data_IF_056282421303
#
_entry.id   IF_056282421303
#
_cell.length_a   1.000
_cell.length_b   1.000
_cell.length_c   1.000
_cell.angle_alpha   90.00
_cell.angle_beta   90.00
_cell.angle_gamma   90.00
#
_symmetry.space_group_name_H-M   'P 1'
#
loop_
_entity.id
_entity.type
_entity.pdbx_description
1 polymer ?
#
# COMPACT_ATOMS: atom_id res chain seq x y z
N UNK A 1 -1.25 11.28 14.46
CA UNK A 1 -2.49 10.22 14.37
C UNK A 1 -2.30 9.14 14.88
N UNK A 2 -1.03 8.10 15.37
CA UNK A 2 -0.70 7.32 15.70
C UNK A 2 -1.04 6.76 16.39
N UNK A 3 -1.82 7.64 17.80
CA UNK A 3 -2.43 6.96 18.73
C UNK A 3 -3.63 6.59 18.71
N UNK A 4 -4.09 6.58 17.27
CA UNK A 4 -6.10 7.09 17.14
C UNK A 4 -6.29 5.55 15.97
N UNK A 5 -6.92 4.75 16.60
CA UNK A 5 -7.62 3.69 15.61
C UNK A 5 -8.99 3.87 15.55
N UNK A 6 -9.29 3.84 14.59
CA UNK A 6 -10.69 3.03 13.92
C UNK A 6 -10.78 1.99 13.44
N UNK A 7 -11.63 1.10 14.13
CA UNK A 7 -12.12 -0.49 14.24
C UNK A 7 -13.59 -0.16 13.56
N UNK A 8 -13.62 -1.70 12.74
CA UNK A 8 -14.77 -2.09 12.48
C UNK A 8 -15.20 -3.22 11.89
N UNK A 9 -16.29 -4.51 11.69
CA UNK A 9 -16.50 -5.50 11.80
C UNK A 9 -15.42 -5.90 10.19
N UNK A 10 -15.72 -4.83 9.61
CA UNK A 10 -14.72 -5.95 8.10
C UNK A 10 -14.62 -4.15 7.72
N UNK A 11 -13.53 -4.96 6.69
CA UNK A 11 -12.83 -3.42 5.86
C UNK A 11 -13.62 -2.41 5.19
N UNK A 12 -14.96 -2.98 4.63
CA UNK A 12 -15.85 -2.07 3.87
C UNK A 12 -16.50 -0.58 3.90
N UNK A 13 -16.33 -1.22 5.65
CA UNK A 13 -17.32 0.62 6.26
C UNK A 13 -15.76 1.24 6.73
N UNK A 14 -14.88 0.75 6.68
CA UNK A 14 -13.29 1.77 6.17
C UNK A 14 -13.37 2.97 5.26
N UNK A 15 -13.52 2.41 4.43
CA UNK A 15 -13.77 2.63 3.29
C UNK A 15 -13.80 4.39 3.20
N UNK A 16 -15.25 4.57 3.09
CA UNK A 16 -15.01 6.07 3.42
C UNK A 16 -14.16 7.12 3.97
N UNK A 17 -13.61 6.54 5.67
CA UNK A 17 -12.78 7.00 6.53
C UNK A 17 -11.46 7.23 5.22
N UNK A 18 -10.87 5.93 4.63
CA UNK A 18 -9.52 6.02 4.43
C UNK A 18 -10.00 7.06 3.18
N UNK A 19 -11.02 6.93 1.91
CA UNK A 19 -11.31 8.02 1.25
C UNK A 19 -11.08 9.55 1.53
N UNK A 20 -11.55 9.54 2.92
CA UNK A 20 -11.25 11.32 3.60
C UNK A 20 -9.77 11.64 3.84
N UNK A 21 -9.22 10.29 4.11
CA UNK A 21 -7.71 10.58 4.64
C UNK A 21 -7.01 10.60 3.37
N UNK A 22 -7.25 9.88 1.63
CA UNK A 22 -6.56 10.47 0.67
C UNK A 22 -6.27 11.98 0.36
N UNK A 23 -7.95 12.08 0.36
CA UNK A 23 -8.44 13.56 -0.55
C UNK A 23 -7.68 14.63 0.88
N UNK A 24 -7.34 14.63 2.25
CA UNK A 24 -7.07 15.24 3.18
C UNK A 24 -5.55 14.97 3.71
N UNK A 25 -4.96 14.44 2.78
CA UNK A 25 -3.26 14.03 2.94
C UNK A 25 -2.95 13.35 4.18
N UNK A 26 -4.34 12.90 5.00
CA UNK A 26 -4.00 12.00 6.26
C UNK A 26 -3.49 10.93 6.19
N UNK A 27 -1.64 10.89 6.88
CA UNK A 27 -1.47 9.10 6.79
C UNK A 27 -1.88 8.09 7.39
N UNK A 28 -2.54 7.43 6.74
CA UNK A 28 -3.13 6.34 7.88
C UNK A 28 -2.49 4.57 7.42
N UNK A 29 -2.34 3.64 8.10
CA UNK A 29 -2.29 2.55 8.14
C UNK A 29 -3.34 1.35 7.93
N UNK A 30 -3.31 1.03 6.86
CA UNK A 30 -5.16 -0.02 6.48
C UNK A 30 -4.43 -1.46 6.85
N UNK A 31 -5.26 -1.95 7.68
CA UNK A 31 -4.29 -3.66 8.21
C UNK A 31 -5.35 -4.51 7.55
N UNK A 32 -4.88 -4.28 6.13
CA UNK A 32 -5.23 -5.63 5.54
C UNK A 32 -4.57 -6.89 5.55
N UNK A 33 -4.79 -7.47 5.13
CA UNK A 33 -4.02 -8.69 5.22
C UNK A 33 -2.26 -9.27 4.83
N UNK A 34 -1.99 -9.22 5.40
CA UNK A 34 0.09 -8.56 5.37
C UNK A 34 0.38 -9.36 4.41
N UNK A 35 -0.40 -10.73 4.19
CA UNK A 35 0.48 -12.15 3.09
C UNK A 35 0.16 -11.10 1.87
N UNK A 36 -0.50 -10.13 1.07
CA UNK A 36 -0.80 -9.84 0.10
C UNK A 36 -0.07 -8.43 -0.58
N UNK A 37 0.83 -7.94 0.29
CA UNK A 37 1.59 -6.74 0.54
C UNK A 37 3.06 -7.39 -0.24
N UNK A 38 3.76 -6.53 -1.21
CA UNK A 38 5.04 -7.01 -1.63
C UNK A 38 6.11 -6.52 -0.46
N UNK A 39 7.28 -7.51 -0.65
CA UNK A 39 8.20 -7.54 0.59
C UNK A 39 8.76 -5.52 0.28
N UNK A 40 9.23 -5.35 1.34
CA UNK A 40 10.01 -4.09 0.94
C UNK A 40 10.87 -4.02 0.25
N UNK A 41 12.17 -5.64 0.38
CA UNK A 41 12.99 -5.57 -0.17
C UNK A 41 12.92 -5.55 -1.68
N UNK A 42 11.65 -5.77 -2.46
CA UNK A 42 11.42 -5.98 -3.37
C UNK A 42 11.18 -4.49 -4.40
N UNK A 43 10.79 -3.22 -3.17
CA UNK A 43 10.39 -2.07 -3.90
C UNK A 43 11.73 -1.55 -4.89
N UNK A 44 11.00 -0.96 -6.11
CA UNK A 44 12.34 -0.14 -6.96
C UNK A 44 13.56 0.23 -6.32
N UNK A 45 13.07 1.18 -5.44
CA UNK A 45 13.93 2.13 -4.79
C UNK A 45 14.67 1.50 -4.07
N UNK A 46 14.76 0.54 -3.14
CA UNK A 46 15.33 -0.75 -2.46
C UNK A 46 16.26 -1.17 -3.20
N UNK A 47 15.64 -1.61 -4.33
CA UNK A 47 16.41 -2.30 -5.06
C UNK A 47 17.42 -1.94 -5.99
N UNK A 48 17.19 -0.27 -6.02
CA UNK A 48 18.25 0.22 -6.76
C UNK A 48 19.40 1.28 -5.94
N UNK A 49 19.00 1.15 -4.72
CA UNK A 49 20.35 1.53 -3.64
C UNK A 49 21.00 0.11 -3.92
N UNK A 50 20.37 -0.82 -2.97
CA UNK A 50 21.36 -2.14 -3.37
C UNK A 50 22.23 -2.34 -4.20
N UNK A 51 21.66 -2.32 -5.69
CA UNK A 51 22.53 -2.10 -6.70
C UNK A 51 23.72 -0.98 -6.25
N UNK A 52 23.40 0.00 -6.11
CA UNK A 52 24.80 0.73 -5.88
C UNK A 52 25.56 0.75 -4.93
N UNK A 53 24.99 -0.26 -3.74
CA UNK A 53 26.14 -0.15 -2.86
C UNK A 53 26.55 -1.24 -3.51
N UNK A 54 26.41 -2.42 -3.99
CA UNK A 54 26.88 -3.70 -4.35
C UNK A 54 27.93 -3.41 -5.50
N UNK A 55 27.66 -2.37 -6.13
CA UNK A 55 28.48 -2.13 -7.07
C UNK A 55 29.63 -0.68 -6.50
N UNK A 56 29.83 -0.47 -5.22
CA UNK A 56 30.68 0.30 -4.78
C UNK A 56 31.40 -0.44 -3.91
N UNK A 57 30.88 -1.72 -3.67
CA UNK A 57 31.53 -2.75 -2.83
C UNK A 57 32.79 -3.27 -3.58
N UNK A 58 32.13 -3.84 -5.04
CA UNK A 58 32.88 -4.40 -6.28
C UNK A 58 34.30 -3.44 -6.59
N UNK A 59 33.79 -2.19 -6.57
CA UNK A 59 34.75 -1.03 -6.31
C UNK A 59 35.45 -0.74 -5.11
N UNK A 60 35.94 -1.33 -4.19
CA UNK A 60 36.27 -1.26 -2.77
C UNK A 60 35.95 0.34 -2.29
N UNK A 61 34.79 0.87 -2.46
CA UNK A 61 34.77 1.98 -1.82
C UNK A 61 34.12 2.10 -0.92
N UNK A 62 34.50 3.19 0.13
CA UNK A 62 33.47 3.54 1.50
C UNK A 62 33.27 4.60 1.33
N UNK A 63 31.75 4.73 2.45
CA UNK A 63 30.75 6.34 1.83
C UNK A 63 31.02 6.48 3.55
N UNK A 64 31.29 8.20 3.64
CA UNK A 64 31.33 8.85 4.71
C UNK A 64 29.70 8.94 4.69
N UNK A 65 29.49 9.53 5.95
CA UNK A 65 28.07 10.15 6.40
C UNK A 65 27.47 10.64 5.48
N UNK A 66 28.09 11.58 5.06
CA UNK A 66 27.83 12.73 3.99
C UNK A 66 27.37 12.12 2.82
N UNK A 67 28.69 11.30 2.28
CA UNK A 67 28.18 10.58 0.76
C UNK A 67 26.97 9.59 0.73
N UNK A 68 26.70 8.93 2.23
CA UNK A 68 25.52 7.77 2.34
C UNK A 68 24.08 8.61 2.17
N UNK A 69 24.06 9.62 2.80
CA UNK A 69 22.92 11.38 2.26
C UNK A 69 22.50 11.08 0.86
N UNK A 70 23.81 11.82 0.72
CA UNK A 70 24.00 12.04 -1.06
C UNK A 70 23.39 10.85 -1.82
N UNK A 71 24.09 9.32 -1.74
CA UNK A 71 23.68 7.93 -2.55
C UNK A 71 22.13 7.97 -2.31
N UNK A 72 21.20 8.31 -1.18
CA UNK A 72 20.12 8.37 -0.84
C UNK A 72 19.22 8.93 -1.71
N UNK A 73 19.56 10.58 -1.95
CA UNK A 73 19.02 11.29 -2.36
C UNK A 73 19.31 11.18 -3.84
N UNK A 74 20.14 10.66 -4.63
CA UNK A 74 20.19 10.39 -6.04
C UNK A 74 19.31 8.76 -6.42
N UNK A 75 18.68 8.12 -5.07
CA UNK A 75 18.26 7.07 -5.40
C UNK A 75 16.38 7.42 -5.22
N UNK A 76 16.11 8.72 -4.71
CA UNK A 76 14.72 9.01 -5.09
C UNK A 76 14.48 9.43 -6.07
N UNK A 77 13.12 8.91 -6.83
CA UNK A 77 12.95 9.44 -7.74
C UNK A 77 11.42 10.24 -7.49
N UNK A 78 10.69 9.81 -6.68
CA UNK A 78 9.34 10.48 -5.95
C UNK A 78 9.40 10.78 -4.68
N UNK A 79 8.35 12.04 -4.83
CA UNK A 79 8.58 12.63 -3.78
C UNK A 79 7.74 12.11 -2.13
N UNK A 80 7.55 10.61 -1.84
CA UNK A 80 6.87 10.09 -1.36
C UNK A 80 8.40 9.53 -0.22
N UNK A 81 9.03 9.03 -1.43
CA UNK A 81 9.98 7.78 -1.15
C UNK A 81 10.85 9.10 -0.39
N UNK A 82 11.06 10.42 -1.00
CA UNK A 82 12.24 11.04 -0.32
C UNK A 82 12.15 11.21 1.16
N UNK A 83 10.79 11.05 2.06
CA UNK A 83 10.93 11.60 3.37
C UNK A 83 11.06 10.20 3.69
N UNK A 84 10.97 9.37 3.24
CA UNK A 84 11.47 7.95 3.82
C UNK A 84 12.62 7.85 4.01
N UNK A 85 13.64 7.86 2.88
CA UNK A 85 14.76 7.94 3.14
C UNK A 85 15.30 9.34 3.84
N UNK A 86 14.88 10.75 4.16
CA UNK A 86 15.11 11.34 5.32
C UNK A 86 15.01 10.23 6.85
N UNK A 87 14.00 10.01 6.56
CA UNK A 87 13.93 9.57 7.72
C UNK A 87 15.02 7.96 8.11
N UNK A 88 15.34 7.46 6.92
CA UNK A 88 16.18 6.36 6.77
C UNK A 88 17.69 6.68 7.05
N UNK A 89 17.88 7.94 6.78
CA UNK A 89 18.95 8.99 6.94
C UNK A 89 19.26 9.49 8.65
N UNK A 90 18.01 10.23 9.24
CA UNK A 90 18.01 10.39 11.02
C UNK A 90 18.64 9.48 11.33
N UNK A 91 17.59 8.15 11.41
CA UNK A 91 17.91 7.41 12.05
C UNK A 91 19.56 6.18 12.07
N UNK A 92 19.69 6.46 10.67
CA UNK A 92 21.38 6.14 10.50
C UNK A 92 22.52 6.98 11.67
N UNK A 93 22.23 8.37 11.18
CA UNK A 93 22.63 9.44 12.31
C UNK A 93 22.79 9.08 13.66
N UNK A 94 21.77 9.02 14.16
CA UNK A 94 21.15 9.23 15.27
C UNK A 94 21.92 7.44 16.32
N UNK A 95 22.18 6.54 15.57
CA UNK A 95 22.50 5.43 16.17
C UNK A 95 24.08 5.19 15.71
N UNK A 96 24.53 5.79 14.94
CA UNK A 96 26.25 6.46 14.44
C UNK A 96 26.87 7.91 15.59
N UNK A 97 26.05 8.19 15.89
CA UNK A 97 26.48 9.66 16.59
C UNK A 97 26.52 10.46 15.59
N UNK A 98 25.98 10.89 14.84
CA UNK A 98 26.47 12.06 13.64
C UNK A 98 25.47 12.56 13.18
N UNK A 99 25.70 14.08 13.11
CA UNK A 99 24.57 15.06 12.89
C UNK A 99 24.23 15.12 11.31
N UNK A 100 22.62 14.75 11.66
CA UNK A 100 22.15 14.46 10.21
C UNK A 100 22.05 15.74 9.40
N UNK A 101 21.53 17.20 9.98
CA UNK A 101 22.01 18.22 9.20
C UNK A 101 23.01 18.75 9.06
N UNK A 102 24.17 18.25 9.21
CA UNK A 102 25.86 18.40 8.98
C UNK A 102 26.36 17.13 9.28
N UNK A 103 26.02 16.28 8.16
CA UNK A 103 26.93 14.94 8.51
C UNK A 103 28.39 15.04 8.39
N UNK A 104 29.21 14.36 9.00
CA UNK A 104 30.21 14.21 8.50
C UNK A 104 31.41 13.28 7.86
N UNK A 105 32.49 13.53 7.66
CA UNK A 105 33.33 12.98 6.36
C UNK A 105 34.43 12.27 7.06
N UNK A 106 34.36 11.96 8.42
CA UNK A 106 35.60 11.60 9.53
C UNK A 106 35.40 9.82 9.21
N UNK A 107 34.28 9.52 9.89
CA UNK A 107 33.93 7.84 9.65
C UNK A 107 33.48 7.43 8.35
N UNK A 108 33.61 6.23 8.15
CA UNK A 108 34.40 5.54 6.60
C UNK A 108 33.04 4.43 7.06
N UNK A 109 32.13 3.77 6.47
CA UNK A 109 31.64 2.94 6.38
C UNK A 109 31.59 2.12 4.94
N UNK A 110 31.78 0.61 5.04
CA UNK A 110 31.73 -0.25 3.97
C UNK A 110 30.50 -0.23 3.19
N UNK A 111 30.14 -0.56 1.80
CA UNK A 111 29.02 -0.56 1.57
C UNK A 111 27.90 -1.66 2.13
N UNK A 112 28.64 -2.85 2.57
CA UNK A 112 28.19 -4.07 3.30
C UNK A 112 27.52 -3.71 4.41
N UNK A 113 28.51 -3.22 5.24
CA UNK A 113 27.59 -2.83 6.70
C UNK A 113 26.66 -1.55 6.29
N UNK A 114 26.23 -0.83 5.45
CA UNK A 114 25.33 0.39 5.33
C UNK A 114 24.24 -0.47 4.54
N UNK A 115 24.22 -1.69 3.93
CA UNK A 115 23.46 -2.72 3.23
C UNK A 115 22.86 -3.46 4.25
N UNK A 116 23.44 -4.09 5.02
CA UNK A 116 23.00 -4.95 6.59
C UNK A 116 22.04 -4.33 7.40
N UNK A 117 22.33 -2.39 7.82
CA UNK A 117 22.06 -1.82 8.34
C UNK A 117 20.31 -1.41 7.70
N UNK A 118 20.52 -1.19 6.41
CA UNK A 118 19.00 -1.09 5.87
C UNK A 118 18.45 -2.20 5.77
N UNK A 119 18.73 -3.20 5.58
CA UNK A 119 17.97 -4.48 5.76
C UNK A 119 17.41 -4.50 7.00
N UNK A 120 18.45 -4.31 8.64
CA UNK A 120 17.97 -4.43 8.92
C UNK A 120 16.83 -3.47 9.93
N UNK A 121 17.05 -2.45 9.37
CA UNK A 121 15.94 -1.05 9.33
C UNK A 121 14.82 -0.98 8.79
N UNK A 122 15.37 -1.42 7.75
CA UNK A 122 13.94 -2.10 6.77
C UNK A 122 13.21 -3.15 7.47
N UNK A 123 13.39 -3.79 8.58
CA UNK A 123 12.56 -4.83 9.23
C UNK A 123 11.69 -4.26 10.16
N UNK A 124 12.57 -3.28 10.86
CA UNK A 124 11.91 -2.38 12.06
C UNK A 124 10.94 -1.64 11.09
N UNK A 125 11.54 -1.39 10.29
CA UNK A 125 9.64 -0.04 9.17
C UNK A 125 8.90 -0.65 8.64
N UNK A 126 8.95 -2.18 8.72
CA UNK A 126 7.83 -2.93 8.78
C UNK A 126 6.99 -2.89 9.61
N UNK A 127 7.17 -2.43 10.89
CA UNK A 127 6.23 -2.10 12.15
C UNK A 127 6.36 -0.44 11.93
N UNK A 128 6.40 -0.14 11.73
CA UNK A 128 6.90 1.62 11.32
C UNK A 128 6.02 2.51 10.22
N UNK A 129 5.65 0.91 9.23
CA UNK A 129 4.72 1.49 8.20
C UNK A 129 3.19 1.32 9.17
N UNK A 130 2.87 1.23 10.18
CA UNK A 130 2.14 1.75 10.79
C UNK A 130 1.59 3.00 11.52
N UNK A 131 2.17 3.63 11.03
CA UNK A 131 2.64 5.13 11.38
C UNK A 131 1.23 6.12 10.61
N UNK A 132 0.41 6.78 11.32
CA UNK A 132 -0.48 7.42 10.84
C UNK A 132 -1.73 6.40 11.47
N UNK A 133 -3.19 7.18 11.34
CA UNK A 133 -4.63 6.64 11.61
C UNK A 133 -4.58 4.92 11.53
N UNK A 134 -4.70 4.27 12.05
CA UNK A 134 -5.02 2.92 12.10
C UNK A 134 -5.85 2.76 11.85
N UNK A 135 -6.65 1.89 10.48
CA UNK A 135 -7.99 1.22 9.95
C UNK A 135 -7.58 0.19 10.03
N UNK A 136 -8.53 -0.34 10.85
CA UNK A 136 -8.40 -1.98 10.98
C UNK A 136 -9.95 -2.75 11.26
N UNK A 137 -10.23 -4.07 11.42
CA UNK A 137 -10.81 -4.77 11.87
C UNK A 137 -10.62 -5.14 13.17
N UNK A 138 -12.01 -5.05 14.12
CA UNK A 138 -11.44 -5.92 15.32
C UNK A 138 -10.41 -6.91 15.37
N UNK A 139 -10.64 -7.85 14.20
CA UNK A 139 -9.36 -8.94 13.95
C UNK A 139 -8.33 -8.96 13.95
N UNK A 140 -7.78 -7.51 13.09
CA UNK A 140 -6.74 -7.09 13.00
C UNK A 140 -5.53 -6.50 14.03
N UNK A 141 -6.80 -6.05 14.93
CA UNK A 141 -6.25 -5.09 16.31
C UNK A 141 -6.32 -5.96 17.16
N UNK A 142 -5.73 -7.42 17.28
CA UNK A 142 -5.75 -8.17 18.08
C UNK A 142 -4.36 -8.47 18.69
N UNK A 143 -4.38 -7.85 20.09
CA UNK A 143 -3.24 -7.61 20.75
C UNK A 143 -2.54 -6.34 20.28
N UNK A 144 -3.14 -5.07 19.69
CA UNK A 144 -2.41 -4.03 19.77
C UNK A 144 -3.50 -3.11 21.04
N UNK A 145 -2.72 -1.70 21.38
CA UNK A 145 -3.57 -1.12 21.57
C UNK A 145 -3.07 0.65 21.23
N UNK A 146 -4.01 1.26 21.56
CA UNK A 146 -4.17 2.71 21.17
C UNK A 146 -4.95 3.65 21.99
N UNK A 147 -4.26 5.15 21.92
CA UNK A 147 -5.24 5.20 23.56
C UNK A 147 -6.12 6.08 22.98
N UNK A 148 -6.32 6.21 21.73
CA UNK A 148 -7.84 6.61 21.52
C UNK A 148 -8.26 5.50 20.16
N UNK A 149 -9.73 5.16 20.36
CA UNK A 149 -9.99 3.80 19.37
C UNK A 149 -11.40 4.49 19.51
N UNK A 150 -12.06 4.61 18.47
CA UNK A 150 -13.22 4.56 17.44
C UNK A 150 -13.65 3.10 17.16
N UNK A 151 -14.72 3.23 17.72
CA UNK A 151 -15.33 1.36 17.08
C UNK A 151 -16.83 1.86 16.31
N UNK A 152 -16.57 1.30 15.03
CA UNK A 152 -17.34 1.49 13.95
C UNK A 152 -18.78 0.45 14.26
N UNK A 153 -20.02 0.79 14.18
CA UNK A 153 -21.10 -0.41 14.15
C UNK A 153 -21.44 -0.26 12.89
N UNK A 154 -21.43 -1.84 12.58
CA UNK A 154 -21.62 -2.13 11.07
C UNK A 154 -23.27 -3.01 10.33
N UNK A 155 -24.17 -2.21 11.27
CA UNK A 155 -25.39 -2.57 11.46
C UNK A 155 -25.69 -1.91 9.87
N UNK A 156 -25.76 -2.58 8.79
CA UNK A 156 -26.47 -2.73 7.21
C UNK A 156 -28.03 -3.01 7.84
N UNK A 157 -28.67 -2.35 8.70
CA UNK A 157 -29.84 -2.74 8.98
C UNK A 157 -30.26 -4.18 9.10
N UNK A 158 -29.73 -4.87 9.13
CA UNK A 158 -29.73 -6.58 9.07
C UNK A 158 -29.93 -6.88 11.09
N UNK A 159 -30.66 -7.56 11.70
CA UNK A 159 -30.80 -7.94 13.12
C UNK A 159 -29.39 -8.38 13.01
N UNK A 160 -28.65 -7.33 14.06
CA UNK A 160 -27.34 -8.31 14.51
C UNK A 160 -27.64 -9.42 15.00
N UNK A 161 -26.54 -10.85 14.88
CA UNK A 161 -27.12 -12.16 16.03
C UNK A 161 -26.50 -11.39 17.09
N UNK A 162 -26.61 -11.40 18.52
CA UNK A 162 -26.64 -11.45 19.50
C UNK A 162 -25.96 -12.95 20.36
N UNK A 163 -25.14 -13.02 19.53
CA UNK A 163 -24.24 -14.27 19.88
C UNK A 163 -23.57 -13.80 20.80
N UNK A 164 -22.96 -15.45 21.30
CA UNK A 164 -21.88 -15.18 22.48
C UNK A 164 -20.32 -14.36 21.72
N UNK A 165 -20.11 -14.91 20.24
CA UNK A 165 -18.81 -14.81 19.52
C UNK A 165 -18.87 -13.19 19.72
N UNK A 166 -20.16 -12.62 18.81
CA UNK A 166 -19.84 -11.25 18.35
C UNK A 166 -19.62 -10.11 19.93
N UNK A 167 -20.34 -10.91 20.95
CA UNK A 167 -20.04 -10.09 22.10
C UNK A 167 -18.37 -10.01 22.18
N UNK A 168 -17.85 -10.99 22.59
CA UNK A 168 -16.24 -11.29 22.57
C UNK A 168 -15.64 -10.56 21.74
N UNK A 169 -16.22 -10.47 20.25
CA UNK A 169 -15.19 -9.88 19.37
C UNK A 169 -15.28 -8.21 19.40
N UNK A 170 -16.65 -8.13 20.09
CA UNK A 170 -17.07 -6.46 20.10
C UNK A 170 -16.11 -6.43 21.72
N UNK A 171 -16.01 -6.78 22.73
CA UNK A 171 -15.75 -6.52 23.79
C UNK A 171 -13.82 -6.19 23.69
N UNK A 172 -13.17 -7.13 22.70
CA UNK A 172 -12.59 -7.01 22.04
C UNK A 172 -11.50 -5.91 21.66
N UNK A 173 -12.76 -5.45 20.50
CA UNK A 173 -12.99 -3.60 20.13
C UNK A 173 -12.54 -3.00 21.09
N UNK A 174 -13.73 -2.68 22.46
CA UNK A 174 -13.64 -2.20 22.91
C UNK A 174 -12.34 -2.11 24.28
N UNK A 175 -11.60 -3.16 24.18
CA UNK A 175 -10.10 -3.24 25.30
C UNK A 175 -8.94 -2.75 24.49
N UNK A 176 -9.08 -2.17 23.41
CA UNK A 176 -8.12 -1.95 22.62
C UNK A 176 -7.48 -0.36 23.19
N UNK A 177 -8.78 0.11 23.47
CA UNK A 177 -8.59 1.69 24.23
C UNK A 177 -7.90 1.74 25.59
N UNK A 178 -7.21 2.74 25.29
CA UNK A 178 -6.00 3.15 26.83
C UNK A 178 -6.70 4.41 27.64
N UNK A 179 -6.74 5.39 26.40
CA UNK A 179 -7.81 6.92 27.08
C UNK A 179 -9.23 6.62 27.23
N UNK A 180 -9.20 6.89 25.59
CA UNK A 180 -10.35 6.87 25.67
C UNK A 180 -11.30 6.07 24.61
N UNK A 181 -12.40 5.42 24.46
CA UNK A 181 -13.35 4.79 23.86
C UNK A 181 -14.73 5.50 23.00
N UNK A 182 -14.63 5.69 21.65
CA UNK A 182 -15.53 6.17 21.36
C UNK A 182 -16.43 4.98 20.36
N UNK A 183 -17.65 5.12 20.66
CA UNK A 183 -18.86 3.68 20.33
C UNK A 183 -19.28 4.51 19.12
N UNK A 184 -19.14 4.78 17.99
CA UNK A 184 -19.90 5.37 16.64
C UNK A 184 -21.35 4.24 16.55
N UNK A 185 -22.07 4.46 16.19
CA UNK A 185 -23.98 3.53 16.28
C UNK A 185 -24.14 4.46 14.82
N UNK A 186 -24.69 3.91 14.29
CA UNK A 186 -26.36 4.51 13.15
C UNK A 186 -27.55 3.89 13.71
N UNK A 187 -27.52 2.91 14.94
CA UNK A 187 -28.82 2.25 15.17
C UNK A 187 -28.70 2.77 16.92
N UNK A 188 -29.60 3.40 17.84
CA UNK A 188 -29.52 4.18 19.43
C UNK A 188 -29.76 2.66 19.87
N UNK A 189 -30.33 1.19 19.38
CA UNK A 189 -30.90 0.18 20.21
C UNK A 189 -29.97 -1.25 19.77
N UNK A 190 -28.48 -0.72 19.59
CA UNK A 190 -27.39 -1.77 20.13
C UNK A 190 -27.21 -2.37 20.83
N UNK A 191 -27.40 -3.69 21.03
CA UNK A 191 -27.62 -4.50 22.30
C UNK A 191 -26.99 -4.58 22.74
N UNK A 192 -25.10 -4.06 22.54
CA UNK A 192 -23.97 -4.60 23.44
C UNK A 192 -23.96 -3.17 24.10
N UNK A 193 -24.49 -1.97 23.69
CA UNK A 193 -24.15 -0.45 23.99
C UNK A 193 -25.09 -0.65 25.62
N UNK A 194 -26.35 -0.97 24.57
CA UNK A 194 -27.44 -0.65 25.64
C UNK A 194 -27.82 -1.45 26.81
N UNK A 195 -26.79 -2.22 27.00
CA UNK A 195 -26.00 -2.99 28.48
C UNK A 195 -24.87 -2.39 29.19
N UNK A 196 -24.41 -1.32 28.88
CA UNK A 196 -23.34 -0.51 29.77
C UNK A 196 -24.22 0.38 30.41
N UNK A 197 -23.49 0.91 31.93
CA UNK A 197 -24.11 1.69 32.48
C UNK A 197 -24.33 2.69 32.31
N UNK A 198 -25.43 4.01 31.94
CA UNK A 198 -25.63 5.10 31.65
C UNK A 198 -24.61 6.07 32.25
N UNK A 199 -24.47 5.93 33.50
CA UNK A 199 -23.51 7.11 33.99
C UNK A 199 -21.74 7.16 33.69
N UNK A 200 -21.79 6.23 33.06
CA UNK A 200 -20.63 5.77 32.38
C UNK A 200 -20.29 6.18 30.59
N UNK A 201 -21.25 7.53 30.50
CA UNK A 201 -21.84 7.45 28.84
C UNK A 201 -21.83 8.86 28.62
N UNK A 202 -21.14 9.06 27.59
CA UNK A 202 -21.40 10.83 27.71
C UNK A 202 -21.86 10.42 25.72
N UNK A 203 -23.72 11.17 25.85
CA UNK A 203 -24.25 10.43 23.80
C UNK A 203 -24.30 12.07 23.42
N UNK A 204 -23.51 11.77 22.55
CA UNK A 204 -23.42 12.74 21.51
C UNK A 204 -24.51 12.59 20.28
N UNK A 205 -25.42 13.30 20.22
CA UNK A 205 -26.33 12.89 18.74
C UNK A 205 -25.53 13.91 17.75
N UNK A 206 -25.13 13.46 16.47
CA UNK A 206 -24.60 14.37 15.11
C UNK A 206 -25.68 14.06 14.20
N UNK A 207 -25.82 14.87 13.51
CA UNK A 207 -26.42 14.73 12.29
C UNK A 207 -25.23 15.11 11.37
N UNK A 208 -24.76 13.98 10.43
CA UNK A 208 -23.99 14.29 9.03
C UNK A 208 -24.34 14.56 8.07
N UNK A 209 -24.16 15.35 7.07
CA UNK A 209 -24.58 15.80 5.90
C UNK A 209 -23.84 14.43 5.50
N UNK A 210 -24.76 13.90 4.20
CA UNK A 210 -23.95 12.97 3.18
C UNK A 210 -23.23 14.01 2.12
N UNK A 211 -21.48 13.08 2.18
CA UNK A 211 -20.81 13.82 1.32
C UNK A 211 -20.40 12.49 0.54
N UNK A 212 -20.76 13.03 -0.99
CA UNK A 212 -20.93 11.99 -2.46
C UNK A 212 -19.17 11.66 -2.46
N UNK A 213 -18.11 12.48 -1.83
CA UNK A 213 -16.58 12.58 -1.88
C UNK A 213 -16.04 11.06 -1.15
N UNK A 214 -16.93 10.80 -0.48
CA UNK A 214 -16.95 9.84 0.60
C UNK A 214 -17.28 8.63 -0.25
N UNK A 215 -17.83 8.24 -0.93
CA UNK A 215 -18.63 7.26 -1.75
C UNK A 215 -17.33 6.70 -2.75
N UNK A 216 -16.53 7.26 -2.83
CA UNK A 216 -15.34 7.27 -3.65
C UNK A 216 -14.18 5.77 -3.02
N UNK A 217 -14.36 4.70 -3.64
CA UNK A 217 -13.06 3.68 -3.06
C UNK A 217 -12.22 3.58 -3.94
N UNK A 218 -11.63 3.29 -2.66
CA UNK A 218 -9.45 2.87 -3.45
C UNK A 218 -8.89 1.64 -3.17
N UNK A 219 -8.75 0.79 -3.92
CA UNK A 219 -8.09 -0.13 -4.00
C UNK A 219 -6.84 -0.70 -4.60
N UNK A 220 -5.99 -0.67 -3.74
CA UNK A 220 -4.63 -1.07 -4.36
C UNK A 220 -4.78 -2.69 -4.42
N UNK A 221 -4.59 -3.25 -5.94
CA UNK A 221 -4.57 -4.78 -6.13
C UNK A 221 -3.15 -5.36 -5.77
N UNK A 222 -3.51 -6.35 -5.37
CA UNK A 222 -2.71 -7.45 -4.60
C UNK A 222 -1.69 -8.21 -6.09
N UNK A 223 -0.48 -9.07 -5.43
CA UNK A 223 0.29 -9.38 -6.62
C UNK A 223 -0.30 -10.63 -7.18
N UNK A 224 -0.97 -11.13 -5.99
CA UNK A 224 -2.29 -12.41 -7.33
C UNK A 224 -3.41 -11.65 -8.25
N UNK A 225 -3.72 -10.14 -8.26
CA UNK A 225 -4.13 -9.70 -8.82
C UNK A 225 -3.79 -9.20 -9.63
N UNK A 226 -2.20 -8.62 -9.76
CA UNK A 226 -1.42 -8.05 -10.78
C UNK A 226 -0.94 -9.05 -11.30
N UNK A 227 -1.18 -8.82 -13.02
CA UNK A 227 0.55 -10.27 -13.47
C UNK A 227 1.84 -9.79 -13.64
N UNK A 228 2.45 -10.35 -12.37
CA UNK A 228 3.64 -9.83 -12.15
C UNK A 228 4.78 -9.88 -13.49
N UNK A 229 4.09 -10.57 -14.72
CA UNK A 229 5.19 -11.11 -15.67
C UNK A 229 5.14 -10.48 -16.69
N UNK A 230 3.98 -9.73 -16.97
CA UNK A 230 3.35 -9.29 -18.30
C UNK A 230 4.30 -8.16 -18.84
N UNK A 231 5.16 -7.15 -18.03
CA UNK A 231 5.95 -6.28 -18.70
C UNK A 231 7.36 -7.39 -19.50
N UNK A 232 7.55 -8.34 -18.68
CA UNK A 232 8.91 -8.99 -19.55
C UNK A 232 8.31 -10.39 -20.45
N UNK A 233 6.69 -10.77 -19.90
CA UNK A 233 6.35 -12.38 -20.97
C UNK A 233 6.22 -12.26 -22.19
N UNK A 234 6.17 -10.63 -22.68
CA UNK A 234 5.99 -11.29 -24.40
C UNK A 234 6.74 -11.68 -25.62
N UNK A 235 7.67 -12.10 -25.00
CA UNK A 235 8.23 -12.84 -25.86
C UNK A 235 8.30 -14.37 -25.79
N UNK A 236 7.78 -15.18 -26.75
CA UNK A 236 7.71 -16.39 -27.56
C UNK A 236 9.28 -16.03 -28.53
N UNK A 237 10.23 -16.12 -27.61
CA UNK A 237 11.59 -15.62 -28.94
C UNK A 237 12.25 -17.06 -29.16
N UNK A 238 12.60 -17.25 -30.05
CA UNK A 238 14.06 -17.65 -30.94
C UNK A 238 14.45 -16.67 -31.80
N UNK A 239 15.29 -16.27 -31.40
CA UNK A 239 15.58 -14.51 -31.68
C UNK A 239 16.21 -14.31 -33.49
N UNK A 240 15.33 -15.64 -34.40
CA UNK A 240 15.98 -15.70 -35.70
C UNK A 240 14.30 -15.01 -36.63
N UNK A 241 13.47 -14.99 -36.25
CA UNK A 241 12.14 -14.31 -36.65
C UNK A 241 11.99 -13.07 -36.33
N UNK A 242 11.50 -12.11 -37.80
CA UNK A 242 11.24 -10.42 -38.00
C UNK A 242 9.96 -10.33 -36.26
N UNK A 243 9.33 -11.47 -36.35
CA UNK A 243 8.18 -11.45 -35.16
C UNK A 243 8.54 -10.49 -33.90
N UNK A 244 9.55 -11.46 -33.76
CA UNK A 244 10.15 -11.65 -32.22
C UNK A 244 10.95 -10.30 -32.72
N UNK A 245 11.69 -9.73 -32.82
CA UNK A 245 12.44 -8.59 -33.33
C UNK A 245 11.60 -7.19 -32.85
N UNK A 246 10.34 -7.40 -33.00
CA UNK A 246 9.21 -6.40 -32.95
C UNK A 246 8.67 -6.39 -31.75
N UNK A 247 8.94 -7.80 -31.08
CA UNK A 247 8.46 -8.47 -29.75
C UNK A 247 9.10 -7.67 -29.01
N UNK A 248 10.69 -7.93 -28.90
CA UNK A 248 11.59 -7.38 -27.95
C UNK A 248 11.62 -5.86 -28.16
N UNK A 249 11.75 -5.75 -29.24
CA UNK A 249 11.59 -4.02 -29.19
C UNK A 249 10.31 -3.24 -28.72
N UNK A 250 8.97 -4.17 -28.61
CA UNK A 250 7.72 -3.49 -27.81
C UNK A 250 8.67 -3.84 -26.18
N UNK A 251 8.80 -4.85 -25.38
CA UNK A 251 9.33 -5.23 -24.22
C UNK A 251 10.40 -4.13 -23.56
N UNK A 252 11.20 -3.49 -25.16
CA UNK A 252 11.95 -2.80 -23.90
C UNK A 252 11.44 -1.15 -24.05
N UNK A 253 10.28 -0.94 -25.18
CA UNK A 253 9.61 0.33 -24.79
C UNK A 253 8.64 0.38 -23.26
N UNK A 254 8.38 -0.62 -23.38
CA UNK A 254 7.09 -1.15 -22.10
C UNK A 254 8.35 -0.88 -21.07
N UNK A 255 9.62 -1.48 -20.82
CA UNK A 255 10.52 -1.55 -19.63
C UNK A 255 10.69 0.05 -19.46
N UNK A 256 10.90 0.75 -20.41
CA UNK A 256 11.66 2.35 -20.44
C UNK A 256 10.47 3.45 -20.05
N UNK A 257 9.06 3.15 -20.25
CA UNK A 257 8.43 3.39 -19.36
C UNK A 257 7.78 3.30 -18.21
N UNK A 258 8.08 1.84 -17.94
CA UNK A 258 7.93 1.48 -16.65
C UNK A 258 9.19 2.79 -16.32
N UNK A 259 10.27 2.45 -15.91
CA UNK A 259 11.31 3.15 -15.61
C UNK A 259 10.79 4.67 -15.44
N UNK A 260 10.19 5.07 -16.06
CA UNK A 260 10.00 6.50 -16.23
C UNK A 260 8.94 6.66 -14.79
N UNK A 261 7.95 5.72 -14.70
CA UNK A 261 6.77 6.06 -13.63
C UNK A 261 7.27 6.35 -12.29
N UNK A 262 6.73 6.77 -11.48
CA UNK A 262 6.62 7.23 -10.34
C UNK A 262 5.50 6.80 -9.48
N UNK A 263 5.46 6.62 -7.79
CA UNK A 263 4.69 6.16 -7.33
C UNK A 263 3.52 7.53 -7.35
N UNK A 264 2.05 7.20 -7.44
CA UNK A 264 1.24 8.51 -6.87
C UNK A 264 0.38 8.98 -9.04
N UNK A 265 1.64 8.66 -9.85
CA UNK A 265 1.39 9.12 -11.19
C UNK A 265 -0.03 7.99 -11.88
N UNK A 266 -0.64 9.13 -12.95
CA UNK A 266 -2.02 8.19 -12.96
C UNK A 266 -1.74 7.45 -14.24
N UNK A 267 -2.29 6.58 -14.42
CA UNK A 267 -2.78 5.67 -15.22
C UNK A 267 -3.95 5.59 -15.93
N UNK A 268 -4.08 5.24 -17.53
CA UNK A 268 -5.65 5.32 -17.97
C UNK A 268 -5.35 3.82 -17.83
N UNK A 269 -6.94 3.77 -17.62
CA UNK A 269 -7.87 2.14 -17.19
C UNK A 269 -8.52 1.67 -18.64
N UNK A 270 -7.58 0.62 -19.50
CA UNK A 270 -8.77 -0.15 -20.19
C UNK A 270 -9.41 -1.28 -20.09
N UNK A 271 -10.63 -1.42 -20.55
CA UNK A 271 -11.23 -3.24 -20.53
C UNK A 271 -10.75 -3.90 -21.94
N UNK A 272 -10.21 -4.86 -21.79
CA UNK A 272 -9.41 -5.53 -23.04
C UNK A 272 -10.00 -7.33 -22.45
N UNK A 273 -11.73 -6.99 -23.13
CA UNK A 273 -11.98 -8.69 -22.63
C UNK A 273 -11.92 -9.01 -21.00
N UNK A 274 -12.52 -8.26 -20.11
CA UNK A 274 -12.63 -8.14 -18.83
C UNK A 274 -11.53 -8.69 -17.78
N UNK A 275 -9.73 -8.13 -18.65
CA UNK A 275 -8.64 -7.92 -17.98
C UNK A 275 -8.32 -6.34 -18.36
N UNK A 276 -8.40 -5.73 -17.16
CA UNK A 276 -7.94 -4.69 -16.92
C UNK A 276 -6.34 -4.31 -17.58
N UNK A 277 -6.24 -3.27 -18.56
CA UNK A 277 -5.04 -2.89 -18.56
C UNK A 277 -4.51 -1.44 -18.02
N UNK A 278 -3.65 -1.19 -17.60
CA UNK A 278 -2.79 -0.35 -17.29
C UNK A 278 -2.34 0.73 -18.23
N UNK A 279 -2.41 2.04 -18.86
CA UNK A 279 -1.66 2.53 -19.60
C UNK A 279 -1.16 3.66 -18.69
N UNK A 280 0.04 4.06 -19.71
CA UNK A 280 1.09 5.55 -19.48
C UNK A 280 1.37 5.60 -20.68
N UNK A 281 1.18 6.95 -21.59
CA UNK A 281 1.21 7.64 -22.44
C UNK A 281 1.00 6.88 -24.00
N UNK A 282 -0.04 5.87 -23.71
CA UNK A 282 -0.77 4.78 -24.23
C UNK A 282 -0.16 3.47 -24.61
N UNK A 283 0.86 3.51 -23.66
CA UNK A 283 2.03 2.05 -23.44
C UNK A 283 1.27 1.51 -22.06
N UNK A 284 1.01 -0.14 -22.24
CA UNK A 284 0.05 -0.68 -21.25
C UNK A 284 1.81 -1.03 -20.52
N UNK A 285 1.35 -0.62 -19.53
CA UNK A 285 2.51 -1.10 -18.30
C UNK A 285 2.10 -2.13 -17.27
N UNK A 286 0.99 -2.53 -17.47
CA UNK A 286 0.66 -3.01 -16.24
C UNK A 286 -0.82 -4.06 -16.59
N UNK A 287 -0.90 -5.14 -16.60
CA UNK A 287 -2.74 -5.70 -16.26
C UNK A 287 -3.22 -6.49 -15.31
N UNK A 288 -4.18 -6.64 -15.01
CA UNK A 288 -4.72 -7.68 -14.25
C UNK A 288 -4.18 -9.16 -14.60
N UNK A 289 -4.10 -10.18 -13.49
CA UNK A 289 -3.96 -11.58 -13.89
C UNK A 289 -5.27 -12.02 -13.86
N UNK A 290 -5.25 -13.01 -14.72
CA UNK A 290 -6.63 -14.04 -14.65
C UNK A 290 -7.60 -14.49 -13.23
N UNK A 291 -6.85 -14.40 -12.52
CA UNK A 291 -7.65 -14.67 -10.95
C UNK A 291 -8.29 -13.44 -10.41
N UNK A 292 -7.84 -12.17 -10.93
CA UNK A 292 -8.85 -10.93 -10.83
C UNK A 292 -9.78 -10.68 -11.12
N UNK A 293 -10.49 -11.28 -12.43
CA UNK A 293 -11.67 -10.65 -13.38
C UNK A 293 -12.62 -10.94 -12.81
N UNK A 294 -12.86 -11.78 -11.77
CA UNK A 294 -14.39 -12.07 -10.75
C UNK A 294 -14.58 -11.18 -9.90
N UNK A 295 -13.59 -10.12 -9.60
CA UNK A 295 -13.38 -9.55 -8.12
C UNK A 295 -13.61 -7.81 -8.62
N UNK A 296 -13.31 -7.44 -9.97
CA UNK A 296 -13.34 -6.25 -10.60
C UNK A 296 -14.45 -5.17 -10.47
N UNK A 297 -14.38 -4.35 -9.85
CA UNK A 297 -15.57 -3.43 -10.26
C UNK A 297 -16.15 -3.20 -11.54
N UNK A 298 -17.35 -2.73 -11.69
CA UNK A 298 -18.08 -2.64 -12.81
C UNK A 298 -17.95 -1.11 -12.92
N UNK A 299 -17.79 -0.40 -13.83
CA UNK A 299 -17.69 0.97 -14.45
C UNK A 299 -16.53 2.39 -14.99
N UNK A 300 -16.92 3.21 -14.94
CA UNK A 300 -15.61 4.20 -15.02
C UNK A 300 -14.31 3.75 -14.18
N UNK A 301 -13.12 3.50 -14.19
CA UNK A 301 -12.35 3.66 -13.33
C UNK A 301 -11.62 4.25 -14.12
N UNK A 302 -10.67 5.05 -12.50
CA UNK A 302 -9.23 5.71 -12.62
C UNK A 302 -8.40 4.77 -11.57
N UNK A 303 -6.67 5.07 -12.31
CA UNK A 303 -5.97 4.35 -11.34
C UNK A 303 -4.70 5.16 -11.61
N UNK A 304 -4.34 4.70 -10.21
CA UNK A 304 -2.37 5.46 -10.12
C UNK A 304 -1.53 4.48 -9.83
N UNK A 305 -0.33 4.86 -10.12
CA UNK A 305 0.73 3.67 -9.58
C UNK A 305 0.88 3.64 -8.06
N UNK A 306 0.01 2.57 -7.62
CA UNK A 306 0.35 2.41 -6.01
C UNK A 306 1.66 2.15 -5.53
N UNK A 307 2.60 1.19 -5.99
CA UNK A 307 4.16 0.59 -5.86
C UNK A 307 4.68 -0.24 -7.38
N UNK A 308 6.37 0.38 -7.23
CA UNK A 308 6.98 -0.16 -8.16
C UNK A 308 7.63 -1.29 -7.39
N UNK A 309 7.32 -2.68 -7.59
CA UNK A 309 7.74 -3.56 -7.38
C UNK A 309 8.82 -4.49 -8.46
N UNK A 310 10.38 -4.52 -8.00
CA UNK A 310 11.10 -5.60 -8.54
C UNK A 310 10.86 -7.03 -8.89
N UNK A 311 10.90 -7.52 -9.70
CA UNK A 311 10.52 -9.18 -10.27
C UNK A 311 12.18 -9.70 -11.01
N UNK A 312 12.71 -10.48 -9.79
CA UNK A 312 13.88 -11.38 -10.61
C UNK A 312 13.34 -12.53 -11.55
N UNK A 313 14.36 -13.10 -12.51
CA UNK A 313 14.29 -13.95 -13.83
C UNK A 313 14.26 -15.35 -12.79
N UNK A 314 15.30 -15.13 -11.80
CA UNK A 314 15.44 -16.36 -10.96
C UNK A 314 14.17 -16.93 -9.72
N UNK A 315 13.32 -15.98 -9.55
CA UNK A 315 12.21 -16.42 -8.71
C UNK A 315 10.66 -16.85 -10.04
N UNK A 316 11.26 -17.09 -10.85
CA UNK A 316 10.13 -17.55 -11.68
C UNK A 316 10.39 -19.54 -11.98
N UNK A 317 9.21 -20.08 -12.13
CA UNK A 317 9.45 -21.54 -12.24
C UNK A 317 9.68 -21.55 -13.62
N UNK A 318 10.46 -22.31 -13.35
CA UNK A 318 11.72 -23.62 -14.75
C UNK A 318 10.18 -23.53 -16.42
N UNK A 319 9.39 -23.91 -15.80
CA UNK A 319 8.68 -24.15 -16.82
C UNK A 319 7.99 -22.51 -17.30
N UNK A 320 8.52 -22.05 -17.21
CA UNK A 320 7.95 -19.87 -17.47
C UNK A 320 9.02 -19.69 -17.91
N UNK A 321 10.19 -19.80 -17.99
CA UNK A 321 11.87 -19.24 -17.81
C UNK A 321 11.51 -18.98 -19.75
N UNK A 322 11.23 -19.65 -20.19
CA UNK A 322 11.51 -19.99 -21.96
C UNK A 322 10.30 -18.13 -22.22
N UNK A 323 9.51 -17.64 -21.86
CA UNK A 323 8.78 -16.53 -21.80
C UNK A 323 9.59 -15.09 -21.86
N UNK A 324 10.38 -15.69 -20.65
CA UNK A 324 11.71 -14.30 -20.75
C UNK A 324 13.04 -13.90 -21.66
N UNK A 325 13.09 -12.77 -22.15
CA UNK A 325 14.07 -12.40 -23.09
C UNK A 325 15.69 -13.27 -22.36
N UNK A 326 16.76 -13.94 -22.80
CA UNK A 326 17.90 -14.12 -22.21
C UNK A 326 18.42 -12.95 -21.09
N UNK A 327 18.96 -12.23 -22.14
CA UNK A 327 19.28 -10.41 -21.43
C UNK A 327 18.31 -9.71 -20.38
N UNK A 328 17.30 -10.24 -19.81
CA UNK A 328 16.41 -10.14 -19.04
C UNK A 328 16.88 -10.60 -17.83
N UNK A 329 17.78 -10.10 -16.47
CA UNK A 329 17.35 -11.09 -15.09
C UNK A 329 16.18 -10.29 -14.34
N UNK A 330 16.19 -8.86 -14.89
CA UNK A 330 15.31 -8.15 -13.40
C UNK A 330 13.94 -7.29 -14.03
N UNK A 331 13.25 -7.04 -13.53
CA UNK A 331 11.68 -6.07 -14.34
C UNK A 331 11.50 -5.54 -13.63
N UNK A 332 11.16 -4.22 -13.36
CA UNK A 332 9.89 -3.51 -12.63
C UNK A 332 8.75 -3.95 -12.64
N UNK A 333 7.70 -4.38 -12.04
CA UNK A 333 6.51 -4.54 -12.19
C UNK A 333 5.43 -3.25 -11.39
N UNK A 334 4.33 -2.64 -12.06
CA UNK A 334 3.63 -1.70 -11.76
C UNK A 334 2.48 -2.44 -10.76
N UNK A 335 2.10 -1.99 -9.74
CA UNK A 335 0.85 -2.17 -8.83
C UNK A 335 0.30 -1.09 -8.90
N UNK A 336 -0.99 -1.33 -9.63
CA UNK A 336 -1.74 -0.20 -9.44
C UNK A 336 -2.77 -0.16 -8.57
N UNK A 337 -2.89 1.04 -8.00
CA UNK A 337 -4.14 1.80 -7.47
C UNK A 337 -5.33 2.34 -7.99
N UNK A 338 -6.39 1.33 -7.61
CA UNK A 338 -8.09 1.62 -8.77
C UNK A 338 -8.50 2.85 -7.57
N UNK A 339 -9.12 3.47 -8.50
CA UNK A 339 -10.08 4.61 -8.31
C UNK A 339 -11.57 4.77 -8.43
N UNK A 340 -11.97 4.18 -7.69
CA UNK A 340 -13.46 3.52 -7.87
C UNK A 340 -14.42 4.89 -7.74
N UNK A 341 -15.20 5.29 -8.36
CA UNK A 341 -16.50 6.54 -7.93
C UNK A 341 -17.75 6.09 -7.65
N UNK A 342 -17.73 6.72 -6.23
CA UNK A 342 -19.13 6.06 -5.94
C UNK A 342 -20.21 6.37 -6.65
N UNK A 343 -21.34 5.81 -7.15
CA UNK A 343 -22.72 5.82 -7.36
C UNK A 343 -23.31 6.85 -6.44
N UNK A 344 -23.52 8.25 -6.90
CA UNK A 344 -24.73 8.63 -5.83
C UNK A 344 -25.60 7.92 -5.29
N UNK A 345 -26.02 7.62 -4.47
CA UNK A 345 -26.85 6.88 -3.73
C UNK A 345 -28.21 7.80 -3.56
N UNK A 346 -29.28 7.20 -4.26
CA UNK A 346 -30.15 8.18 -4.68
C UNK A 346 -30.87 8.30 -3.38
N UNK A 347 -31.50 9.49 -2.89
CA UNK A 347 -32.01 9.65 -1.68
C UNK A 347 -33.13 8.48 -1.43
N UNK A 348 -32.59 7.79 -0.54
CA UNK A 348 -33.91 6.77 0.02
C UNK A 348 -35.15 7.47 0.61
N UNK A 349 -36.18 7.30 -0.47
CA UNK A 349 -37.79 8.17 0.04
C UNK A 349 -37.40 8.51 1.45
N UNK A 350 -37.44 9.46 2.32
CA UNK A 350 -37.96 9.52 3.50
C UNK A 350 -39.95 9.12 3.25
N UNK A 351 -39.69 8.27 4.60
CA UNK A 351 -41.36 8.13 4.64
C UNK A 351 -42.42 9.50 4.83
N UNK A 352 -43.09 9.91 4.13
CA UNK A 352 -43.44 10.67 4.39
C UNK A 352 -44.52 10.26 5.87
N UNK A 353 -44.49 11.10 6.91
CA UNK A 353 -45.25 11.63 8.09
C UNK A 353 -46.83 10.73 7.82
#
# INVERSE_FOLDING_TARGET
WDDIAVLARQNKYLQPLQAWCEQNGVPYFLSSDKSQKPSLYKLRQIDRLRDALNAAEKAQKTFTARQFRQLLEEQHIDKSWRENFNTIFHNFCEEHGENAEAPGDDTHYPPCYLQNWILDYLGTLKQLRQQGLYLGTIHSAKGLEFKHVFLLDDNDGKKQKNTAEERRLYYVGMTRSIETLTLIQSDPKHPFIAALPEENIDQIAQHFRENPALNTQYRTLTPKETDLGFAAADGNAKEKNPVIKAQLKNIQTKLQTIDQLDVGMPLQVRDNHGILEFLHNGIVVARTSKNAKETMPQGELQAVVAELVVRYKTEESEQYLYRYPDKIEKWTVVVPQLIIPGTPQHPRHQPTT
#
